data_IF_482250254696
#
_entry.id   IF_482250254696
#
_cell.length_a   1.000
_cell.length_b   1.000
_cell.length_c   1.000
_cell.angle_alpha   90.00
_cell.angle_beta   90.00
_cell.angle_gamma   90.00
#
_symmetry.space_group_name_H-M   'P 1'
#
loop_
_entity.id
_entity.type
_entity.pdbx_description
1 polymer ?
#
# COMPACT_ATOMS: atom_id res chain seq x y z
N UNK A 1 14.53 -17.97 18.40
CA UNK A 1 13.70 -18.07 16.88
C UNK A 1 13.53 -16.67 16.60
N UNK A 2 14.04 -15.80 16.18
CA UNK A 2 14.09 -14.65 15.69
C UNK A 2 12.78 -14.61 14.47
N UNK A 3 12.12 -13.23 13.70
CA UNK A 3 11.07 -13.65 13.50
C UNK A 3 11.34 -13.55 11.92
N UNK A 4 12.80 -13.02 11.42
CA UNK A 4 12.69 -13.44 10.07
C UNK A 4 13.02 -15.05 10.28
N UNK A 5 13.45 -15.93 11.34
CA UNK A 5 13.55 -17.48 11.04
C UNK A 5 12.23 -18.53 10.95
N UNK A 6 11.14 -17.24 11.84
CA UNK A 6 9.83 -18.02 12.21
C UNK A 6 9.40 -17.57 10.60
N UNK A 7 9.36 -16.89 9.82
CA UNK A 7 8.90 -16.80 8.68
C UNK A 7 9.59 -17.56 7.70
N UNK A 8 10.58 -17.62 7.56
CA UNK A 8 11.57 -18.67 6.67
C UNK A 8 10.67 -20.33 6.41
N UNK A 9 10.40 -20.72 7.99
CA UNK A 9 9.06 -22.12 7.97
C UNK A 9 8.29 -22.48 7.06
N UNK A 10 7.86 -21.25 6.60
CA UNK A 10 6.29 -20.89 5.87
C UNK A 10 6.74 -20.55 4.54
N UNK A 11 5.83 -21.05 3.11
CA UNK A 11 5.79 -20.71 2.19
C UNK A 11 5.77 -19.32 2.02
N UNK A 12 5.76 -18.48 0.70
CA UNK A 12 6.03 -17.36 0.03
C UNK A 12 5.04 -16.82 0.72
N UNK A 13 3.48 -17.62 0.11
CA UNK A 13 2.02 -17.18 -0.27
C UNK A 13 1.50 -17.01 2.01
N UNK A 14 1.86 -17.80 2.18
CA UNK A 14 1.93 -17.87 3.62
C UNK A 14 2.72 -16.48 4.34
N UNK A 15 3.49 -16.46 4.39
CA UNK A 15 4.61 -15.56 4.62
C UNK A 15 3.63 -14.05 4.07
N UNK A 16 3.09 -14.02 3.19
CA UNK A 16 2.37 -12.98 2.61
C UNK A 16 1.18 -12.57 3.31
N UNK A 17 0.60 -14.01 3.60
CA UNK A 17 -0.96 -13.89 4.29
C UNK A 17 -0.45 -13.93 6.07
N UNK A 18 0.31 -14.12 6.35
CA UNK A 18 0.68 -13.74 7.72
C UNK A 18 1.35 -12.22 8.15
N UNK A 19 1.71 -11.52 7.09
CA UNK A 19 2.15 -10.35 6.51
C UNK A 19 0.55 -9.57 6.70
N UNK A 20 -0.02 -9.81 5.79
CA UNK A 20 -1.24 -9.24 5.25
C UNK A 20 -2.25 -9.07 6.52
N UNK A 21 -2.29 -10.37 7.31
CA UNK A 21 -3.75 -10.23 8.36
C UNK A 21 -2.85 -9.75 9.51
N UNK A 22 -1.40 -9.28 9.86
CA UNK A 22 -0.88 -7.97 10.77
C UNK A 22 -1.54 -6.75 10.33
N UNK A 23 -1.28 -6.44 9.00
CA UNK A 23 -1.60 -5.23 8.90
C UNK A 23 -2.69 -5.32 9.04
N UNK A 24 -3.64 -5.62 8.87
CA UNK A 24 -5.23 -5.80 8.12
C UNK A 24 -5.51 -5.10 10.12
N UNK A 25 -4.73 -6.40 11.28
CA UNK A 25 -4.84 -6.35 12.53
C UNK A 25 -4.35 -4.68 12.60
N UNK A 26 -3.37 -4.59 12.48
CA UNK A 26 -3.01 -2.46 13.24
C UNK A 26 -4.03 -1.91 12.37
N UNK A 27 -4.76 -1.76 10.99
CA UNK A 27 -5.66 -1.06 10.75
C UNK A 27 -6.63 -1.05 11.72
N UNK A 28 -7.22 -2.18 11.85
CA UNK A 28 -8.45 -2.71 12.83
C UNK A 28 -8.14 -2.23 14.32
N UNK A 29 -6.88 -2.37 15.09
CA UNK A 29 -6.30 -1.82 16.37
C UNK A 29 -6.09 -0.04 16.21
N UNK A 30 -5.76 0.54 15.15
CA UNK A 30 -5.77 1.70 14.77
C UNK A 30 -7.50 2.51 14.78
N UNK A 31 -8.35 1.71 14.47
CA UNK A 31 -9.94 1.99 14.22
C UNK A 31 -10.50 1.41 15.17
N UNK A 32 -10.02 0.62 16.58
CA UNK A 32 -10.75 0.60 17.26
C UNK A 32 -10.31 1.98 18.58
N UNK A 33 -9.96 2.83 18.50
CA UNK A 33 -9.08 3.87 19.22
C UNK A 33 -10.63 4.70 19.54
N UNK A 34 -11.21 4.91 18.26
CA UNK A 34 -12.70 5.47 18.26
C UNK A 34 -13.25 5.39 19.63
N UNK A 35 -13.55 3.77 20.06
CA UNK A 35 -14.06 3.78 21.14
C UNK A 35 -14.06 4.24 22.35
N UNK A 36 -12.69 5.14 22.37
CA UNK A 36 -11.98 5.56 23.90
C UNK A 36 -12.26 7.30 23.40
N UNK A 37 -11.91 7.25 21.76
CA UNK A 37 -11.67 8.66 21.80
C UNK A 37 -12.31 9.38 20.52
N UNK A 38 -14.13 9.94 20.58
CA UNK A 38 -14.85 10.33 19.65
C UNK A 38 -14.26 11.57 18.84
N UNK A 39 -13.80 12.32 19.37
CA UNK A 39 -12.78 13.52 18.70
C UNK A 39 -11.58 13.62 19.27
N UNK A 40 -10.48 13.67 18.27
CA UNK A 40 -9.33 14.04 17.79
C UNK A 40 -9.11 15.12 17.50
N UNK A 41 -7.99 15.53 18.15
CA UNK A 41 -7.49 17.23 18.09
C UNK A 41 -6.84 17.30 16.13
N UNK A 42 -6.92 18.49 15.78
CA UNK A 42 -6.87 18.46 14.42
C UNK A 42 -5.39 17.96 14.51
N UNK A 43 -4.76 18.63 14.88
CA UNK A 43 -2.73 18.98 14.95
C UNK A 43 -2.30 17.42 15.62
N UNK A 44 -2.90 16.72 15.75
CA UNK A 44 -2.52 15.27 16.38
C UNK A 44 -3.28 14.18 14.98
N UNK A 45 -4.27 14.43 14.31
CA UNK A 45 -4.38 13.79 13.13
C UNK A 45 -4.03 14.37 12.24
N UNK A 46 -3.54 15.65 11.65
CA UNK A 46 -2.46 16.48 10.88
C UNK A 46 -1.28 15.35 10.81
N UNK A 47 -0.63 15.45 12.16
CA UNK A 47 0.82 14.68 12.63
C UNK A 47 0.60 13.26 11.95
N UNK A 48 -0.57 12.28 12.48
CA UNK A 48 -0.57 11.10 12.15
C UNK A 48 -0.56 10.91 10.59
N UNK A 49 -1.14 11.79 9.65
CA UNK A 49 -1.48 11.68 8.62
C UNK A 49 0.04 11.95 7.78
N UNK A 50 0.76 12.99 8.24
CA UNK A 50 2.15 13.22 7.88
C UNK A 50 2.84 12.55 8.26
N UNK A 51 3.14 11.12 9.39
CA UNK A 51 3.78 10.22 9.38
C UNK A 51 3.75 9.03 9.08
N UNK A 52 2.45 8.88 7.95
CA UNK A 52 1.69 7.88 7.74
C UNK A 52 2.46 8.21 6.18
N UNK A 53 2.16 9.13 6.26
CA UNK A 53 2.64 9.24 4.54
C UNK A 53 4.15 9.36 4.47
N UNK A 54 4.61 9.85 5.07
CA UNK A 54 6.31 9.60 5.32
C UNK A 54 6.50 8.48 5.70
N UNK A 55 6.59 7.64 6.33
CA UNK A 55 6.68 6.08 6.29
C UNK A 55 6.47 5.25 4.59
N UNK A 56 5.42 5.26 4.15
CA UNK A 56 5.14 4.71 2.83
C UNK A 56 6.00 5.39 1.53
N UNK A 57 6.42 6.82 1.59
CA UNK A 57 7.10 7.53 0.63
C UNK A 57 8.91 6.62 1.03
N UNK A 58 9.19 6.28 2.56
CA UNK A 58 10.53 5.81 2.66
C UNK A 58 10.46 4.26 2.66
N UNK A 59 8.98 3.71 2.53
CA UNK A 59 8.97 2.12 2.21
C UNK A 59 8.98 1.87 0.49
N UNK A 60 8.79 3.12 0.13
CA UNK A 60 8.87 3.04 -1.57
C UNK A 60 10.06 3.39 -2.18
N UNK A 61 10.76 4.27 -1.03
CA UNK A 61 12.19 3.52 -1.65
C UNK A 61 13.45 3.04 -1.37
N UNK A 62 13.18 2.27 -0.10
CA UNK A 62 13.91 1.26 0.52
C UNK A 62 13.67 -0.02 0.06
N UNK A 63 12.15 -0.14 0.01
CA UNK A 63 11.63 -1.69 0.30
C UNK A 63 11.04 -1.94 -0.98
N UNK A 64 10.97 -1.08 -2.12
CA UNK A 64 10.43 -1.23 -3.68
C UNK A 64 11.36 -0.75 -4.64
N UNK A 65 11.59 0.48 -4.30
CA UNK A 65 12.47 1.21 -5.50
C UNK A 65 14.03 0.43 -5.45
N UNK A 66 14.74 0.39 -4.27
CA UNK A 66 16.14 0.51 -4.58
C UNK A 66 16.04 -0.75 -5.14
N UNK A 67 15.67 -1.90 -4.38
CA UNK A 67 15.64 -3.43 -4.34
C UNK A 67 15.29 -3.72 -6.02
N UNK A 68 14.13 -3.00 -6.45
CA UNK A 68 13.47 -3.31 -7.87
C UNK A 68 14.46 -2.82 -8.72
N UNK A 69 15.41 -2.01 -9.00
CA UNK A 69 16.52 -1.30 -9.39
C UNK A 69 17.93 -2.26 -9.64
N UNK A 70 18.45 -2.95 -8.02
CA UNK A 70 19.28 -4.01 -7.77
C UNK A 70 18.84 -5.24 -8.56
N UNK A 71 17.24 -5.58 -8.85
CA UNK A 71 16.88 -7.00 -9.17
C UNK A 71 17.18 -6.13 -10.89
N UNK A 72 17.00 -5.62 -11.46
CA UNK A 72 17.64 -4.98 -12.72
C UNK A 72 19.05 -5.16 -13.34
N UNK A 73 19.82 -5.61 -12.29
CA UNK A 73 20.77 -5.46 -12.78
C UNK A 73 21.87 -6.21 -13.46
N UNK A 74 22.79 -6.35 -14.37
CA UNK A 74 22.92 -7.32 -15.63
C UNK A 74 21.65 -8.01 -16.46
N UNK A 75 20.65 -7.25 -16.55
CA UNK A 75 19.68 -7.69 -17.80
C UNK A 75 20.05 -7.28 -19.26
N UNK A 76 19.28 -7.32 -19.96
CA UNK A 76 19.68 -6.62 -21.22
C UNK A 76 19.39 -5.03 -21.25
N UNK A 77 17.96 -4.73 -20.72
CA UNK A 77 17.80 -3.14 -20.63
C UNK A 77 18.16 -2.68 -19.43
N UNK A 78 18.27 -1.15 -19.89
CA UNK A 78 18.52 -0.23 -18.56
C UNK A 78 17.97 -0.50 -17.22
N UNK A 79 18.95 -0.22 -16.43
CA UNK A 79 18.54 -0.83 -14.65
C UNK A 79 17.05 0.06 -14.14
N UNK A 80 17.22 1.09 -14.76
CA UNK A 80 15.54 2.08 -14.58
C UNK A 80 14.34 1.96 -15.31
N UNK A 81 14.85 1.23 -16.52
CA UNK A 81 13.81 0.85 -17.34
C UNK A 81 12.45 0.20 -16.77
N UNK A 82 12.63 -0.85 -16.02
CA UNK A 82 11.53 -1.97 -15.59
C UNK A 82 10.60 -1.27 -14.40
N UNK A 83 11.69 -0.19 -13.48
CA UNK A 83 10.92 0.28 -12.49
C UNK A 83 10.30 1.30 -12.64
N UNK A 84 10.41 2.08 -14.00
CA UNK A 84 9.98 2.89 -14.44
C UNK A 84 8.43 2.96 -15.48
N UNK A 85 8.55 1.56 -15.87
CA UNK A 85 7.30 1.46 -16.58
C UNK A 85 6.34 1.01 -15.73
N UNK A 86 7.19 -0.22 -14.61
CA UNK A 86 6.02 -0.84 -13.36
C UNK A 86 5.40 0.60 -12.75
N UNK A 87 6.04 1.58 -12.13
CA UNK A 87 5.54 2.73 -11.59
C UNK A 87 4.58 3.25 -12.53
N UNK A 88 5.30 3.79 -13.70
CA UNK A 88 4.02 4.06 -14.77
C UNK A 88 2.72 3.27 -15.13
N UNK A 89 2.84 2.19 -15.22
CA UNK A 89 1.95 1.28 -15.17
C UNK A 89 1.10 1.26 -13.69
N UNK A 90 1.25 1.40 -12.96
CA UNK A 90 0.82 1.15 -11.72
C UNK A 90 -0.03 2.51 -11.56
N UNK A 91 0.34 3.91 -11.75
CA UNK A 91 0.00 5.19 -12.01
C UNK A 91 -1.47 4.88 -12.72
N UNK A 92 -0.87 4.54 -14.04
CA UNK A 92 -2.46 4.63 -14.95
C UNK A 92 -3.24 3.11 -13.90
N UNK A 93 -3.40 2.13 -13.58
CA UNK A 93 -3.98 1.96 -12.72
C UNK A 93 -4.78 2.24 -11.93
N UNK A 94 -3.96 3.20 -11.01
CA UNK A 94 -4.25 3.58 -10.16
C UNK A 94 -5.05 4.78 -10.74
N UNK A 95 -5.25 4.95 -11.79
CA UNK A 95 -5.91 6.73 -12.43
C UNK A 95 -7.45 5.74 -12.91
N UNK A 96 -7.03 4.60 -13.63
CA UNK A 96 -8.03 4.35 -13.97
C UNK A 96 -9.28 3.95 -12.84
N UNK A 97 -8.68 3.14 -11.68
CA UNK A 97 -9.70 2.98 -10.48
C UNK A 97 -10.40 4.28 -9.94
N UNK A 98 -9.63 5.51 -9.71
CA UNK A 98 -9.70 6.70 -9.29
C UNK A 98 -10.93 7.24 -10.22
N UNK A 99 -10.75 7.72 -11.84
CA UNK A 99 -11.85 7.64 -12.68
C UNK A 99 -12.85 6.95 -12.76
N UNK A 100 -13.08 5.78 -12.06
CA UNK A 100 -14.38 4.92 -11.81
C UNK A 100 -14.77 4.93 -10.22
N UNK A 101 -14.43 5.73 -9.20
CA UNK A 101 -14.85 5.79 -8.50
C UNK A 101 -15.68 7.33 -8.01
N UNK A 102 -16.79 7.04 -7.77
CA UNK A 102 -17.61 8.44 -7.08
C UNK A 102 -17.28 9.33 -6.25
N UNK A 103 -16.52 10.36 -6.10
CA UNK A 103 -15.88 10.82 -5.59
C UNK A 103 -15.88 12.75 -5.22
N UNK A 104 -15.73 13.35 -4.54
CA UNK A 104 -15.76 14.91 -4.59
C UNK A 104 -14.62 14.94 -3.57
N UNK A 105 -13.88 15.82 -3.82
CA UNK A 105 -12.76 16.50 -3.49
C UNK A 105 -13.18 17.49 -1.92
N UNK A 106 -12.56 17.27 -0.82
CA UNK A 106 -12.97 17.75 0.22
C UNK A 106 -12.85 19.66 -0.04
N UNK A 107 -14.09 19.66 0.41
CA UNK A 107 -14.37 21.53 -0.45
C UNK A 107 -15.04 21.57 -1.60
N UNK A 108 -15.39 20.54 -2.57
CA UNK A 108 -15.58 21.29 -4.04
C UNK A 108 -17.17 21.04 -3.99
N UNK A 109 -18.04 21.93 -4.91
CA UNK A 109 -19.43 21.91 -4.53
C UNK A 109 -19.77 20.43 -5.28
N UNK A 110 -20.88 19.78 -5.60
CA UNK A 110 -21.61 18.92 -5.77
C UNK A 110 -21.62 18.98 -7.32
N UNK A 111 -21.38 19.44 -7.76
CA UNK A 111 -21.16 19.75 -9.50
C UNK A 111 -20.40 19.87 -10.45
N UNK A 112 -18.95 19.29 -9.28
CA UNK A 112 -17.26 18.94 -9.13
C UNK A 112 -17.25 17.19 -8.80
N UNK A 113 -18.36 16.73 -8.58
CA UNK A 113 -18.11 15.18 -8.41
C UNK A 113 -17.46 14.81 -9.64
N UNK A 114 -16.41 13.71 -9.58
CA UNK A 114 -16.05 12.92 -10.68
C UNK A 114 -16.22 11.38 -10.33
N UNK A 115 -16.09 10.57 -11.25
CA UNK A 115 -16.59 8.84 -10.99
C UNK A 115 -17.88 8.75 -11.56
N UNK A 116 -18.62 7.86 -11.73
CA UNK A 116 -19.90 7.56 -12.25
C UNK A 116 -20.72 7.50 -11.06
N UNK A 117 -21.76 8.65 -11.53
CA UNK A 117 -23.13 8.58 -10.22
C UNK A 117 -23.48 7.55 -10.33
N UNK A 118 -23.48 7.47 -9.25
CA UNK A 118 -24.41 6.08 -8.63
C UNK A 118 -24.91 6.55 -7.28
N UNK A 119 -25.76 6.02 -6.78
CA UNK A 119 -26.73 5.92 -5.47
C UNK A 119 -26.23 5.20 -4.26
N UNK A 120 -24.88 5.38 -4.29
CA UNK A 120 -23.92 4.95 -3.00
C UNK A 120 -24.06 5.65 -1.54
N UNK A 121 -24.66 5.02 -0.43
CA UNK A 121 -24.39 6.06 0.54
C UNK A 121 -22.92 6.26 0.72
N UNK A 122 -22.85 7.27 1.73
CA UNK A 122 -21.48 7.90 1.76
C UNK A 122 -20.48 6.76 2.81
N UNK A 123 -21.12 6.14 3.46
CA UNK A 123 -20.17 5.02 3.83
C UNK A 123 -19.55 4.12 3.23
N UNK A 124 -20.64 3.39 2.15
CA UNK A 124 -19.91 2.59 1.29
C UNK A 124 -19.03 3.02 0.38
N UNK A 125 -19.24 4.82 0.14
CA UNK A 125 -18.06 5.46 -0.96
C UNK A 125 -16.47 5.43 0.34
N UNK A 126 -16.91 5.49 1.05
CA UNK A 126 -15.75 5.78 2.30
C UNK A 126 -14.89 4.18 2.22
N UNK A 127 -15.66 3.24 2.73
CA UNK A 127 -15.04 1.92 2.76
C UNK A 127 -14.34 1.45 1.46
N UNK A 128 -15.10 1.82 0.25
CA UNK A 128 -13.92 1.58 -0.95
C UNK A 128 -13.18 2.62 -1.32
N UNK A 129 -13.12 3.75 -0.97
CA UNK A 129 -11.86 4.37 -1.09
C UNK A 129 -10.89 3.87 0.18
N UNK A 130 -11.01 3.42 1.12
CA UNK A 130 -9.97 3.34 2.03
C UNK A 130 -9.35 1.65 1.43
N UNK A 131 -10.15 0.41 0.99
CA UNK A 131 -10.24 -0.02 0.00
C UNK A 131 -9.17 -0.63 -1.04
N UNK A 132 -9.73 0.63 -1.43
CA UNK A 132 -8.41 1.03 -2.75
C UNK A 132 -7.40 1.70 -2.51
N UNK A 133 -6.82 2.39 -1.38
CA UNK A 133 -5.66 2.94 -1.08
C UNK A 133 -4.92 1.14 -0.58
N UNK A 134 -5.59 0.64 0.47
CA UNK A 134 -5.04 -0.44 1.01
C UNK A 134 -4.95 -1.53 0.01
N UNK A 135 -5.42 -2.11 -1.32
CA UNK A 135 -4.56 -2.81 -2.35
C UNK A 135 -3.15 -2.49 -2.70
N UNK A 136 -2.59 -1.38 -2.84
CA UNK A 136 -1.28 -1.37 -3.15
C UNK A 136 -0.02 -1.61 -2.63
N UNK A 137 -1.02 -1.21 -1.07
CA UNK A 137 -0.24 -2.03 0.23
C UNK A 137 0.10 -3.49 0.28
N UNK A 138 -1.22 -4.29 0.65
CA UNK A 138 -1.31 -5.42 0.45
C UNK A 138 -0.65 -6.23 -0.82
N UNK A 139 -0.60 -5.94 -1.88
CA UNK A 139 -0.20 -6.15 -3.36
C UNK A 139 1.77 -6.26 -2.84
N UNK A 140 2.07 -4.42 -2.60
CA UNK A 140 3.80 -4.55 -2.37
C UNK A 140 4.15 -5.28 -1.41
N UNK A 141 3.41 -6.24 -0.12
CA UNK A 141 3.95 -7.02 0.79
C UNK A 141 4.24 -8.44 -0.44
N UNK A 142 2.87 -8.56 -0.61
CA UNK A 142 2.94 -9.69 -1.93
C UNK A 142 4.30 -10.02 -2.68
N UNK A 143 4.66 -9.24 -3.37
CA UNK A 143 5.46 -9.18 -4.13
C UNK A 143 6.98 -8.84 -3.29
N UNK A 144 6.87 -8.39 -2.24
CA UNK A 144 8.41 -8.55 -1.41
C UNK A 144 8.73 -9.89 -0.93
N UNK A 145 7.45 -10.72 0.01
CA UNK A 145 7.57 -12.27 -0.20
C UNK A 145 7.88 -12.82 -1.33
N UNK A 146 7.05 -12.43 -2.59
CA UNK A 146 7.41 -13.32 -3.70
C UNK A 146 8.92 -13.46 -4.49
N UNK A 147 9.34 -11.98 -4.28
CA UNK A 147 10.36 -11.83 -4.75
C UNK A 147 12.02 -12.85 -3.96
N UNK A 148 11.75 -12.49 -2.49
CA UNK A 148 12.23 -12.89 -1.54
C UNK A 148 11.97 -14.27 -1.75
N UNK A 149 11.43 -15.27 -1.96
CA UNK A 149 11.21 -16.67 -2.27
C UNK A 149 12.09 -16.97 -3.48
N UNK A 150 12.23 -16.41 -4.84
CA UNK A 150 12.42 -15.91 -5.71
C UNK A 150 14.47 -16.30 -5.67
N UNK A 151 14.37 -15.93 -4.77
CA UNK A 151 15.94 -15.99 -4.57
C UNK A 151 16.60 -14.17 -5.48
N UNK A 152 16.19 -13.82 -5.63
CA UNK A 152 16.88 -12.45 -6.02
C UNK A 152 17.88 -11.37 -5.06
N UNK A 153 18.94 -11.57 -5.57
CA UNK A 153 19.68 -10.78 -4.95
C UNK A 153 19.09 -9.45 -4.46
N UNK A 154 19.19 -8.77 -3.24
CA UNK A 154 19.03 -7.63 -2.40
C UNK A 154 17.50 -7.95 -2.18
N UNK A 155 16.43 -8.78 -2.24
CA UNK A 155 15.36 -8.96 -1.91
C UNK A 155 15.23 -10.55 -0.65
N UNK A 156 14.95 -10.14 0.34
CA UNK A 156 15.18 -10.78 1.37
C UNK A 156 13.64 -11.18 2.14
N UNK A 157 13.59 -11.79 3.50
CA UNK A 157 12.59 -11.78 3.79
C UNK A 157 12.68 -10.71 5.37
N UNK A 158 13.85 -10.20 5.74
CA UNK A 158 13.90 -9.56 6.36
C UNK A 158 13.48 -7.83 5.80
N UNK A 159 13.39 -7.74 4.67
CA UNK A 159 13.49 -6.38 3.36
C UNK A 159 11.78 -6.44 3.53
N UNK A 160 11.08 -7.63 3.50
CA UNK A 160 9.70 -7.74 3.10
C UNK A 160 9.01 -7.34 4.11
#
# INVERSE_FOLDING_TARGET
MDIVGFMEGYGPVQQALIAGLFTWFMTAAGAALVIFFKELDRKVLDAMLGFAAGVMIAASFWSLLSPALEMSEGGDLPVWFPALVGFLLGGVCMRLIDMFLPHLHPGAPPEEAEGVDNTWRRSMLLVSAITLHNIPEGLAVGVAFGAAASGFEGATVGTA
#
